data_IF_732236860097
#
_entry.id   IF_732236860097
#
_cell.length_a   1.000
_cell.length_b   1.000
_cell.length_c   1.000
_cell.angle_alpha   90.00
_cell.angle_beta   90.00
_cell.angle_gamma   90.00
#
_symmetry.space_group_name_H-M   'P 1'
#
loop_
_entity.id
_entity.type
_entity.pdbx_description
1 polymer ?
#
# COMPACT_ATOMS: atom_id res chain seq x y z
N UNK A 1 2.63 -3.14 8.34
CA UNK A 1 0.78 -3.09 8.24
C UNK A 1 0.31 -3.85 7.67
N UNK A 2 -0.09 -3.60 6.39
CA UNK A 2 -0.54 -3.97 4.90
C UNK A 2 0.19 -5.86 4.62
N UNK A 3 1.10 -5.96 4.76
CA UNK A 3 1.63 -6.93 4.44
C UNK A 3 1.79 -8.21 5.77
N UNK A 4 1.36 -8.00 6.83
CA UNK A 4 1.09 -8.72 7.74
C UNK A 4 -0.57 -8.68 8.36
N UNK A 5 -0.88 -7.40 8.02
CA UNK A 5 -2.70 -7.54 7.94
C UNK A 5 -3.21 -8.70 7.27
N UNK A 6 -2.69 -8.82 5.74
CA UNK A 6 -3.09 -10.19 4.84
C UNK A 6 -2.22 -10.88 4.35
N UNK A 7 -1.33 -11.10 5.16
CA UNK A 7 -0.52 -12.21 5.05
C UNK A 7 0.00 -12.81 3.68
N UNK A 8 1.13 -11.24 2.81
CA UNK A 8 1.03 -10.96 1.81
C UNK A 8 2.56 -10.18 1.52
N UNK A 9 3.50 -10.66 0.59
CA UNK A 9 4.78 -9.68 0.20
C UNK A 9 4.08 -8.21 -0.41
N UNK A 10 4.57 -7.53 0.20
CA UNK A 10 3.92 -6.09 -0.85
C UNK A 10 5.11 -5.27 -1.51
N UNK A 11 5.19 -4.85 -2.29
CA UNK A 11 6.31 -3.78 -3.21
C UNK A 11 5.63 -2.78 -3.79
N UNK A 12 6.31 -2.22 -2.90
CA UNK A 12 6.27 -0.43 -2.74
C UNK A 12 7.54 0.17 -3.59
N UNK A 13 6.94 0.64 -4.78
CA UNK A 13 7.73 1.44 -6.37
C UNK A 13 7.04 3.23 -5.98
N UNK A 14 8.53 3.88 -5.98
CA UNK A 14 8.11 5.39 -5.86
C UNK A 14 9.28 5.60 -7.00
N UNK A 15 9.33 7.03 -7.50
CA UNK A 15 9.95 7.87 -7.99
C UNK A 15 11.42 8.91 -7.24
N UNK A 16 12.20 8.94 -8.06
CA UNK A 16 13.46 10.14 -6.96
C UNK A 16 13.51 10.68 -8.16
N UNK A 17 13.69 12.08 -7.44
CA UNK A 17 14.37 13.85 -8.36
C UNK A 17 13.07 14.30 -7.87
N UNK A 18 13.10 15.50 -8.72
CA UNK A 18 12.38 16.21 -8.68
C UNK A 18 11.71 16.96 -9.78
N UNK A 19 10.51 17.50 -10.29
CA UNK A 19 9.66 17.59 -11.10
C UNK A 19 8.68 19.06 -10.82
N UNK A 20 8.72 19.70 -11.56
CA UNK A 20 8.63 21.17 -11.39
C UNK A 20 8.40 21.76 -9.79
N UNK A 21 7.70 21.73 -8.77
CA UNK A 21 7.48 22.33 -7.77
C UNK A 21 7.46 20.94 -6.87
N UNK A 22 7.36 19.43 -7.15
CA UNK A 22 7.28 18.27 -6.86
C UNK A 22 8.50 17.77 -6.43
N UNK A 23 8.84 17.36 -5.23
CA UNK A 23 10.27 16.20 -5.14
C UNK A 23 9.70 14.83 -4.68
N UNK A 24 10.10 13.92 -5.06
CA UNK A 24 10.15 12.41 -5.32
C UNK A 24 11.09 11.90 -4.54
N UNK A 25 10.90 11.36 -3.08
CA UNK A 25 11.79 10.93 -2.41
C UNK A 25 12.55 9.71 -2.47
N UNK A 26 11.77 8.76 -3.23
CA UNK A 26 12.24 7.57 -3.93
C UNK A 26 11.72 6.61 -2.44
N UNK A 27 12.80 5.67 -2.02
CA UNK A 27 12.68 4.92 -0.70
C UNK A 27 11.43 3.37 -1.04
N UNK A 28 11.40 3.09 -2.62
CA UNK A 28 10.97 1.88 -2.96
C UNK A 28 11.14 0.87 -1.62
N UNK A 29 10.28 -0.20 -1.65
CA UNK A 29 10.55 -1.15 -0.30
C UNK A 29 9.59 -2.56 -0.88
N UNK A 30 10.22 -3.71 -0.83
CA UNK A 30 9.57 -4.89 -0.45
C UNK A 30 9.64 -5.52 0.28
N UNK A 31 8.67 -5.90 0.96
CA UNK A 31 8.46 -6.60 2.16
C UNK A 31 7.94 -8.03 2.26
N UNK A 32 7.86 -8.62 3.12
CA UNK A 32 7.92 -10.44 3.66
C UNK A 32 6.21 -9.95 4.09
N UNK A 33 6.03 -11.41 4.11
CA UNK A 33 4.33 -11.64 4.79
C UNK A 33 4.46 -11.19 5.54
N UNK A 34 4.90 -11.10 6.59
CA UNK A 34 5.42 -11.20 8.09
C UNK A 34 5.41 -9.31 8.19
N UNK A 35 5.48 -8.43 7.06
CA UNK A 35 5.31 -7.12 7.42
C UNK A 35 7.21 -6.66 7.60
N UNK A 36 8.16 -7.78 7.33
CA UNK A 36 9.69 -7.26 7.19
C UNK A 36 10.06 -6.81 6.20
N UNK A 37 11.31 -5.71 6.46
CA UNK A 37 11.73 -5.72 5.28
C UNK A 37 12.49 -6.10 5.04
N UNK A 38 12.64 -6.70 3.15
CA UNK A 38 13.37 -7.87 2.41
C UNK A 38 14.67 -6.67 1.72
N UNK A 39 14.04 -5.98 1.15
CA UNK A 39 14.96 -5.17 0.37
C UNK A 39 14.18 -3.57 0.13
N UNK A 40 14.99 -2.59 0.10
CA UNK A 40 14.80 -1.26 0.08
C UNK A 40 16.10 0.16 -0.83
N UNK A 41 15.65 0.73 -1.49
CA UNK A 41 16.09 1.94 -1.93
C UNK A 41 16.59 2.97 -0.96
N UNK A 42 17.58 3.04 -1.09
CA UNK A 42 18.12 4.41 -0.31
C UNK A 42 17.61 5.47 -0.87
N UNK A 43 17.01 6.05 -1.73
CA UNK A 43 16.06 7.11 -2.13
C UNK A 43 16.87 8.43 -2.22
N UNK A 44 18.31 8.54 -2.20
CA UNK A 44 19.14 9.67 -3.25
C UNK A 44 19.36 9.77 -4.73
N UNK A 45 19.15 8.47 -5.06
CA UNK A 45 18.95 8.01 -7.00
C UNK A 45 18.30 7.14 -7.33
N UNK A 46 18.48 6.81 -8.66
CA UNK A 46 18.22 5.75 -9.41
C UNK A 46 18.13 4.20 -9.01
N UNK A 47 17.58 3.44 -8.76
CA UNK A 47 18.37 2.22 -7.83
C UNK A 47 17.08 1.13 -8.38
N UNK A 48 17.71 -0.40 -8.52
CA UNK A 48 17.21 -1.29 -8.31
C UNK A 48 16.84 -1.90 -7.52
N UNK A 49 15.58 -2.11 -6.69
CA UNK A 49 15.42 -3.25 -5.55
C UNK A 49 15.27 -4.71 -5.53
N UNK A 50 15.93 -5.51 -5.13
CA UNK A 50 15.64 -6.47 -5.85
C UNK A 50 15.51 -7.51 -4.14
N UNK A 51 14.85 -8.58 -4.19
CA UNK A 51 14.73 -9.52 -2.96
C UNK A 51 14.41 -10.96 -3.35
N UNK A 52 14.41 -12.28 -2.73
CA UNK A 52 13.72 -13.22 -2.94
C UNK A 52 12.57 -13.73 -2.05
N UNK A 53 11.77 -14.04 -2.66
CA UNK A 53 10.21 -14.38 -1.70
C UNK A 53 10.25 -15.89 -2.16
N UNK A 54 9.53 -16.44 -0.38
CA UNK A 54 9.13 -17.45 -0.78
C UNK A 54 7.62 -18.20 -0.36
N UNK A 55 6.65 -18.64 -1.38
CA UNK A 55 5.58 -18.93 -1.43
C UNK A 55 5.17 -19.93 0.10
N UNK A 56 6.26 -20.46 0.88
CA UNK A 56 6.17 -20.78 2.07
C UNK A 56 5.45 -19.81 3.10
N UNK A 57 6.72 -18.85 3.12
CA UNK A 57 6.18 -18.19 4.20
C UNK A 57 4.96 -17.27 4.04
N UNK A 58 4.26 -17.14 2.88
CA UNK A 58 2.87 -16.56 2.73
C UNK A 58 2.13 -17.70 3.19
N UNK A 59 2.24 -19.12 3.34
CA UNK A 59 1.33 -19.85 4.12
C UNK A 59 1.60 -19.81 4.98
N UNK A 60 2.78 -19.63 5.71
CA UNK A 60 2.94 -19.41 7.14
C UNK A 60 1.99 -18.46 8.08
N UNK A 61 2.32 -17.42 7.11
CA UNK A 61 1.99 -16.07 7.70
C UNK A 61 0.40 -16.35 7.60
N UNK A 62 -0.53 -16.68 6.79
CA UNK A 62 -1.66 -17.04 6.85
C UNK A 62 -2.39 -17.70 7.76
N UNK A 63 -1.59 -18.56 8.46
CA UNK A 63 -1.85 -19.96 9.20
C UNK A 63 -1.73 -18.88 10.43
N UNK A 64 -0.50 -18.46 10.36
CA UNK A 64 -0.29 -17.61 12.08
C UNK A 64 -1.15 -16.60 12.51
N UNK A 65 -1.32 -15.92 11.55
CA UNK A 65 -2.43 -14.48 11.66
C UNK A 65 -3.38 -14.73 10.25
N UNK A 66 -4.51 -15.57 10.72
CA UNK A 66 -5.39 -15.95 9.31
C UNK A 66 -6.46 -14.26 9.54
N UNK A 67 -6.45 -13.02 9.71
CA UNK A 67 -7.16 -11.78 9.57
C UNK A 67 -8.23 -11.58 8.43
N UNK A 68 -8.24 -12.34 7.59
CA UNK A 68 -9.07 -12.16 6.30
C UNK A 68 -9.83 -13.76 6.48
N UNK A 69 -9.44 -14.52 7.22
CA UNK A 69 -10.47 -16.09 7.39
C UNK A 69 -11.19 -15.31 8.25
N UNK A 70 -10.65 -14.38 9.59
CA UNK A 70 -11.94 -14.55 10.81
C UNK A 70 -12.11 -13.26 11.00
N UNK A 71 -12.31 -12.58 9.53
CA UNK A 71 -13.02 -11.40 9.78
C UNK A 71 -14.35 -11.57 8.99
N UNK A 72 -15.22 -10.52 10.12
CA UNK A 72 -16.62 -10.93 10.02
C UNK A 72 -17.06 -9.93 8.61
N UNK A 73 -17.09 -10.49 7.78
CA UNK A 73 -17.36 -10.34 6.36
C UNK A 73 -18.79 -9.63 6.41
N UNK A 74 -19.81 -10.38 7.00
CA UNK A 74 -21.30 -9.79 7.12
C UNK A 74 -21.70 -8.51 7.24
N UNK A 75 -20.66 -8.09 8.54
CA UNK A 75 -20.79 -6.56 9.05
C UNK A 75 -20.49 -6.08 8.18
N UNK A 76 -18.98 -6.50 7.70
CA UNK A 76 -18.32 -5.33 6.53
C UNK A 76 -19.06 -5.34 5.70
N UNK A 77 -19.74 -6.09 4.72
CA UNK A 77 -20.91 -5.42 3.98
C UNK A 77 -21.88 -4.81 4.34
N UNK A 78 -22.54 -5.30 5.50
CA UNK A 78 -23.81 -4.51 5.82
C UNK A 78 -23.06 -2.57 6.37
N UNK A 79 -21.97 -2.62 6.75
CA UNK A 79 -22.18 -1.20 6.76
C UNK A 79 -20.86 -0.38 5.64
N UNK A 80 -20.30 -1.16 4.63
CA UNK A 80 -20.39 -1.03 3.57
C UNK A 80 -21.01 -0.04 2.68
N UNK A 81 -22.73 -1.03 2.73
CA UNK A 81 -23.89 -0.31 2.18
C UNK A 81 -24.18 0.77 2.41
N UNK A 82 -24.82 0.60 3.85
CA UNK A 82 -24.68 1.91 4.64
C UNK A 82 -23.77 3.37 4.18
N UNK A 83 -22.84 2.79 4.12
CA UNK A 83 -21.73 4.11 3.78
C UNK A 83 -21.71 4.67 2.64
N UNK A 84 -22.17 3.66 1.56
CA UNK A 84 -22.62 4.28 0.29
C UNK A 84 -23.85 4.58 -0.24
N UNK A 85 -24.94 4.51 0.84
CA UNK A 85 -25.76 5.10 0.74
C UNK A 85 -26.23 6.39 1.67
N UNK A 86 -24.74 7.04 2.21
CA UNK A 86 -24.62 8.21 3.04
C UNK A 86 -24.21 9.31 2.16
N UNK A 87 -25.35 10.39 2.43
CA UNK A 87 -24.91 11.76 1.50
C UNK A 87 -23.34 12.14 2.01
N UNK A 88 -22.76 12.22 0.65
CA UNK A 88 -21.38 12.41 0.83
C UNK A 88 -20.96 13.69 1.45
N UNK A 89 -20.03 13.86 2.26
CA UNK A 89 -19.97 14.90 3.17
C UNK A 89 -19.29 15.77 1.61
N UNK A 90 -20.01 17.21 1.92
CA UNK A 90 -19.17 17.98 0.50
C UNK A 90 -17.29 18.03 0.42
N UNK A 91 -17.35 17.88 -0.63
CA UNK A 91 -15.81 16.98 -1.29
C UNK A 91 -14.68 17.44 -0.74
N UNK A 92 -13.69 17.34 0.06
CA UNK A 92 -12.07 18.10 -0.20
C UNK A 92 -11.98 18.76 -1.43
N UNK A 93 -12.15 20.26 -1.41
CA UNK A 93 -11.94 21.35 -2.25
C UNK A 93 -10.45 20.64 -2.47
N UNK A 94 -10.36 20.42 -3.72
CA UNK A 94 -8.20 20.90 -4.49
C UNK A 94 -7.99 21.85 -3.94
N UNK A 95 -6.80 21.98 -3.18
CA UNK A 95 -6.11 23.39 -2.89
C UNK A 95 -5.73 24.00 -4.66
N UNK A 96 -6.07 25.23 -5.10
CA UNK A 96 -5.99 25.85 -5.62
C UNK A 96 -4.95 26.07 -6.50
N UNK A 97 -4.21 24.95 -7.79
CA UNK A 97 -2.58 25.38 -7.94
C UNK A 97 -2.36 23.68 -8.04
N UNK A 98 -3.07 22.94 -7.51
CA UNK A 98 -2.63 21.00 -7.06
C UNK A 98 -2.97 20.31 -9.20
N UNK A 99 -1.81 20.27 -10.35
CA UNK A 99 -2.39 19.62 -11.19
C UNK A 99 -2.21 18.11 -10.55
N UNK A 100 -3.14 17.67 -11.91
CA UNK A 100 -3.12 16.75 -11.98
C UNK A 100 -2.03 15.50 -12.04
N UNK A 101 -1.41 14.85 -11.57
CA UNK A 101 0.02 14.08 -12.11
C UNK A 101 0.05 13.03 -12.66
N UNK A 102 -1.38 12.22 -13.41
CA UNK A 102 -1.83 11.08 -14.29
C UNK A 102 -2.77 11.96 -15.20
N UNK A 103 -2.67 12.67 -15.74
CA UNK A 103 -2.98 13.37 -17.11
C UNK A 103 -1.89 13.43 -17.91
N UNK A 104 -1.66 12.30 -18.61
CA UNK A 104 -0.84 11.89 -19.67
C UNK A 104 -2.06 11.86 -20.68
#
# INVERSE_FOLDING_TARGET
>A
FYALTYGMPVMMANRVGSEADLTFWGRSRILDPFGRLLAGAAGSGEELVRAELYFDDVRRARYQLPTLRDSNLPLLHREIERLMQAPTQPGYEKQPGVRDVYSQ
#
